data_IF_129377028276
#
_entry.id   IF_129377028276
#
_cell.length_a   1.000
_cell.length_b   1.000
_cell.length_c   1.000
_cell.angle_alpha   90.00
_cell.angle_beta   90.00
_cell.angle_gamma   90.00
#
_symmetry.space_group_name_H-M   'P 1'
#
loop_
_entity.id
_entity.type
_entity.pdbx_description
1 polymer ?
#
# COMPACT_ATOMS: atom_id res chain seq x y z
N UNK A 1 14.29 -11.51 -26.60
CA UNK A 1 13.83 -12.18 -25.43
C UNK A 1 12.54 -12.79 -25.27
N UNK A 2 11.96 -14.30 -24.86
CA UNK A 2 10.66 -14.18 -24.91
C UNK A 2 10.07 -13.72 -23.71
N UNK A 3 9.15 -12.91 -23.73
CA UNK A 3 8.08 -12.78 -22.69
C UNK A 3 6.83 -13.64 -22.19
N UNK A 4 7.14 -14.25 -21.28
CA UNK A 4 6.84 -15.02 -20.26
C UNK A 4 5.02 -14.35 -20.85
N UNK A 5 4.50 -15.00 -21.86
CA UNK A 5 2.70 -15.39 -21.82
C UNK A 5 2.54 -16.25 -20.75
N UNK A 6 1.84 -16.10 -19.71
CA UNK A 6 1.23 -16.92 -18.81
C UNK A 6 -0.13 -16.64 -20.04
N UNK A 7 -0.36 -17.87 -20.53
CA UNK A 7 -1.64 -18.33 -21.01
C UNK A 7 -2.93 -17.81 -20.38
N UNK A 8 -2.96 -16.77 -19.95
CA UNK A 8 -3.96 -16.25 -19.38
C UNK A 8 -5.78 -15.79 -20.08
N UNK A 9 -6.42 -16.07 -20.10
CA UNK A 9 -7.90 -15.95 -20.57
C UNK A 9 -7.86 -13.93 -20.78
N UNK A 10 -8.07 -14.21 -21.93
CA UNK A 10 -8.75 -12.60 -22.24
C UNK A 10 -9.97 -12.23 -21.81
N UNK A 11 -9.80 -11.73 -20.73
CA UNK A 11 -11.26 -11.11 -20.68
C UNK A 11 -11.34 -10.03 -20.15
N UNK A 12 -10.58 -9.59 -21.86
CA UNK A 12 -10.61 -7.79 -21.82
C UNK A 12 -10.20 -6.76 -21.07
N UNK A 13 -9.95 -6.95 -19.45
CA UNK A 13 -9.63 -6.23 -18.87
C UNK A 13 -8.59 -6.11 -17.70
N UNK A 14 -7.94 -7.35 -18.39
CA UNK A 14 -6.40 -7.42 -17.30
C UNK A 14 -5.48 -7.27 -18.09
N UNK A 15 -4.19 -6.41 -18.47
CA UNK A 15 -3.42 -6.45 -19.05
C UNK A 15 -1.99 -6.78 -17.92
N UNK A 16 -1.77 -7.65 -18.44
CA UNK A 16 0.20 -8.29 -17.74
C UNK A 16 1.04 -8.27 -18.87
N UNK A 17 1.91 -7.41 -18.09
CA UNK A 17 3.02 -7.07 -18.86
C UNK A 17 4.76 -7.72 -17.59
N UNK A 18 5.07 -8.92 -18.52
CA UNK A 18 6.23 -9.08 -17.77
C UNK A 18 7.70 -8.54 -18.12
N UNK A 19 8.35 -8.44 -17.32
CA UNK A 19 9.50 -7.37 -17.84
C UNK A 19 10.50 -7.27 -19.05
N UNK A 20 10.21 -6.44 -19.77
CA UNK A 20 11.04 -6.09 -20.80
C UNK A 20 12.57 -6.14 -20.87
N UNK A 21 13.28 -5.65 -21.52
CA UNK A 21 14.33 -5.46 -21.85
C UNK A 21 15.40 -4.87 -21.19
N UNK A 22 16.57 -4.95 -20.71
CA UNK A 22 17.12 -3.87 -20.19
C UNK A 22 17.75 -2.91 -21.69
N UNK A 23 18.06 -1.59 -22.00
CA UNK A 23 18.10 -0.61 -22.81
C UNK A 23 19.94 -0.88 -22.94
N UNK A 24 20.29 -0.89 -23.94
CA UNK A 24 21.81 -1.26 -24.48
C UNK A 24 22.51 0.05 -24.17
N UNK A 25 23.50 -0.25 -22.78
CA UNK A 25 24.36 1.08 -22.87
C UNK A 25 26.09 0.18 -22.72
N UNK A 26 26.78 0.91 -23.49
CA UNK A 26 28.02 0.29 -23.67
C UNK A 26 28.38 -0.12 -22.58
N UNK A 27 29.03 -1.35 -22.62
CA UNK A 27 29.96 -2.36 -21.15
C UNK A 27 28.87 -2.28 -20.40
N UNK A 28 27.96 -2.49 -20.32
CA UNK A 28 27.30 -2.84 -19.18
C UNK A 28 26.77 -4.18 -19.41
N UNK A 29 26.33 -5.15 -18.52
CA UNK A 29 25.32 -6.08 -18.08
C UNK A 29 24.69 -6.84 -19.23
N UNK A 30 24.20 -5.46 -19.83
CA UNK A 30 23.17 -5.64 -20.98
C UNK A 30 23.68 -6.89 -22.27
N UNK A 31 25.22 -7.52 -22.21
CA UNK A 31 25.73 -8.61 -23.01
C UNK A 31 25.10 -9.38 -22.52
N UNK A 32 25.09 -9.31 -20.92
CA UNK A 32 24.94 -11.08 -20.07
C UNK A 32 23.59 -11.01 -20.44
N UNK A 33 22.42 -10.11 -20.65
CA UNK A 33 21.26 -10.60 -20.41
C UNK A 33 20.57 -10.78 -22.06
N UNK A 34 21.89 -10.40 -22.62
CA UNK A 34 21.40 -11.06 -24.57
C UNK A 34 21.05 -12.48 -24.54
N UNK A 35 22.20 -13.44 -23.30
CA UNK A 35 22.06 -14.52 -23.56
C UNK A 35 21.16 -15.32 -22.07
N UNK A 36 20.61 -14.59 -21.69
CA UNK A 36 19.29 -15.32 -21.00
C UNK A 36 18.25 -16.16 -21.37
N UNK A 37 18.45 -17.00 -21.55
CA UNK A 37 17.63 -17.86 -22.44
C UNK A 37 17.03 -18.64 -21.16
N UNK A 38 15.63 -17.79 -21.28
CA UNK A 38 14.47 -17.95 -20.64
C UNK A 38 14.54 -18.77 -19.00
N UNK A 39 15.65 -18.43 -18.29
CA UNK A 39 15.60 -18.85 -16.91
C UNK A 39 15.59 -17.54 -15.88
N UNK A 40 14.48 -17.87 -14.63
CA UNK A 40 14.20 -16.84 -13.61
C UNK A 40 15.67 -16.52 -12.84
N UNK A 41 16.61 -17.59 -13.15
CA UNK A 41 17.82 -17.69 -11.85
C UNK A 41 18.87 -16.28 -12.49
N UNK A 42 18.55 -16.34 -13.96
CA UNK A 42 20.13 -15.89 -14.76
C UNK A 42 19.30 -14.40 -14.87
N UNK A 43 18.34 -14.09 -14.99
CA UNK A 43 17.58 -13.01 -14.68
C UNK A 43 18.06 -11.86 -13.41
N UNK A 44 17.59 -13.12 -12.67
CA UNK A 44 17.92 -12.29 -11.13
C UNK A 44 19.59 -12.21 -11.06
N UNK A 45 20.20 -13.37 -11.57
CA UNK A 45 21.79 -13.13 -10.94
C UNK A 45 22.28 -11.58 -11.71
N UNK A 46 21.30 -11.31 -13.07
CA UNK A 46 21.52 -10.12 -14.01
C UNK A 46 21.56 -9.22 -13.40
N UNK A 47 20.18 -8.64 -12.63
CA UNK A 47 19.72 -7.78 -11.70
C UNK A 47 20.82 -7.66 -10.96
N UNK A 48 21.11 -8.58 -9.85
CA UNK A 48 22.00 -8.65 -8.94
C UNK A 48 23.49 -8.07 -9.04
N UNK A 49 23.42 -7.91 -10.06
CA UNK A 49 25.07 -7.03 -10.56
C UNK A 49 24.84 -5.85 -10.64
N UNK A 50 23.77 -5.15 -10.67
CA UNK A 50 23.61 -3.96 -11.21
C UNK A 50 23.19 -2.98 -10.09
N UNK A 51 23.12 -3.39 -9.09
CA UNK A 51 22.45 -2.93 -7.47
C UNK A 51 23.94 -3.38 -6.23
N UNK A 52 24.95 -1.88 -6.08
CA UNK A 52 25.51 -2.65 -5.19
C UNK A 52 24.63 -2.65 -4.01
N UNK A 53 24.74 -3.57 -3.66
CA UNK A 53 23.90 -3.51 -1.57
C UNK A 53 24.61 -3.51 -1.07
N UNK A 54 24.87 -3.56 -0.11
CA UNK A 54 25.82 -3.55 1.43
C UNK A 54 25.43 -5.19 1.74
N UNK A 55 26.56 -5.90 1.62
CA UNK A 55 26.73 -7.05 1.57
C UNK A 55 25.98 -7.75 3.07
N UNK A 56 26.40 -6.86 4.50
CA UNK A 56 25.95 -7.03 5.72
C UNK A 56 24.47 -7.38 5.57
N UNK A 57 23.53 -6.74 4.98
CA UNK A 57 21.85 -6.86 4.90
C UNK A 57 21.70 -7.78 3.61
N UNK A 58 22.50 -8.65 3.21
CA UNK A 58 21.51 -9.35 2.20
C UNK A 58 20.93 -10.74 3.04
N UNK A 59 21.09 -10.73 4.04
CA UNK A 59 20.78 -12.04 5.00
C UNK A 59 19.16 -11.45 5.54
N UNK A 60 18.96 -10.25 5.07
CA UNK A 60 17.35 -9.61 6.01
C UNK A 60 16.37 -10.08 5.05
N UNK A 61 15.42 -11.00 5.25
CA UNK A 61 13.95 -11.00 4.70
C UNK A 61 13.18 -10.36 5.28
N UNK A 62 12.24 -9.51 3.83
CA UNK A 62 10.98 -8.85 4.56
C UNK A 62 9.76 -9.79 4.98
N UNK A 63 8.67 -9.47 5.71
CA UNK A 63 7.60 -9.78 6.28
C UNK A 63 6.75 -9.32 5.98
N UNK A 64 5.62 -9.80 5.70
CA UNK A 64 4.43 -9.36 5.59
C UNK A 64 3.35 -8.46 7.08
N UNK A 65 2.34 -7.84 7.12
CA UNK A 65 1.84 -7.24 8.07
C UNK A 65 0.64 -7.15 7.79
N UNK A 66 -0.33 -8.67 7.21
CA UNK A 66 -1.32 -8.96 7.33
C UNK A 66 -1.70 -9.75 8.02
N UNK A 67 -3.34 -9.77 8.61
CA UNK A 67 -3.75 -11.23 10.03
C UNK A 67 -5.00 -11.36 9.36
N UNK A 68 -5.12 -12.85 8.52
CA UNK A 68 -6.02 -13.22 8.26
C UNK A 68 -7.06 -14.00 8.83
N UNK A 69 -8.09 -14.16 9.49
CA UNK A 69 -8.78 -15.16 10.48
C UNK A 69 -9.02 -16.65 9.25
N UNK A 70 -8.61 -17.39 9.61
CA UNK A 70 -8.59 -18.73 9.21
C UNK A 70 -9.52 -19.61 8.57
N UNK A 71 -10.52 -18.85 8.83
CA UNK A 71 -12.25 -19.66 8.62
C UNK A 71 -12.68 -19.14 7.77
N UNK A 72 -13.23 -19.39 5.93
CA UNK A 72 -14.16 -18.67 5.22
C UNK A 72 -15.39 -18.34 5.97
N UNK A 73 -15.10 -16.91 5.40
CA UNK A 73 -16.53 -16.70 6.41
C UNK A 73 -17.97 -17.22 5.37
N UNK A 74 -18.60 -18.00 5.88
CA UNK A 74 -20.17 -18.82 5.22
C UNK A 74 -21.11 -17.42 5.33
N UNK A 75 -20.88 -16.80 4.90
CA UNK A 75 -22.06 -15.01 4.83
C UNK A 75 -22.66 -15.38 2.85
N UNK A 76 -23.99 -14.93 3.25
CA UNK A 76 -24.92 -14.85 1.59
C UNK A 76 -24.56 -13.08 0.99
N UNK A 77 -23.93 -13.84 -0.07
CA UNK A 77 -23.02 -12.66 -0.97
C UNK A 77 -24.04 -11.65 -1.51
N UNK A 78 -25.36 -11.87 -1.51
CA UNK A 78 -26.19 -11.27 -2.13
C UNK A 78 -27.12 -10.04 -1.06
N UNK A 79 -26.91 -10.39 0.24
CA UNK A 79 -27.22 -9.71 1.57
C UNK A 79 -26.13 -8.67 2.36
N UNK A 80 -24.66 -8.86 1.43
CA UNK A 80 -23.67 -8.15 2.11
C UNK A 80 -23.79 -6.60 1.76
N UNK A 81 -24.39 -6.42 0.51
CA UNK A 81 -24.82 -5.05 0.62
C UNK A 81 -26.42 -4.23 0.43
N UNK A 82 -27.12 -5.02 0.95
CA UNK A 82 -28.44 -4.86 0.51
C UNK A 82 -28.67 -4.62 2.52
N UNK A 83 -28.02 -4.47 3.59
CA UNK A 83 -28.31 -4.33 4.65
C UNK A 83 -28.67 -2.90 4.80
N UNK A 84 -30.19 -2.58 4.27
CA UNK A 84 -31.15 -1.98 4.86
C UNK A 84 -31.78 -2.15 6.05
N UNK A 85 -30.93 -2.01 7.18
CA UNK A 85 -31.66 -2.96 8.39
C UNK A 85 -33.32 -2.35 8.78
N UNK A 86 -33.82 -3.18 8.53
CA UNK A 86 -35.06 -3.04 9.22
C UNK A 86 -35.32 -2.14 10.18
N UNK A 87 -35.51 -1.10 10.40
CA UNK A 87 -35.70 -0.17 11.81
C UNK A 87 -36.57 -0.64 13.01
N UNK A 88 -35.36 -1.42 13.87
CA UNK A 88 -35.77 -2.02 14.88
C UNK A 88 -35.29 -0.31 15.77
N UNK A 89 -35.86 1.08 16.34
CA UNK A 89 -35.77 2.04 16.27
C UNK A 89 -34.86 1.93 18.24
N UNK A 90 -34.97 0.73 18.78
CA UNK A 90 -34.67 0.66 19.91
C UNK A 90 -32.85 0.45 20.53
N UNK A 91 -32.37 -0.11 19.89
CA UNK A 91 -30.82 0.26 20.00
C UNK A 91 -29.83 0.53 18.88
N UNK A 92 -28.89 1.70 19.36
CA UNK A 92 -28.09 2.02 18.41
C UNK A 92 -26.83 0.82 18.08
N UNK A 93 -27.58 -0.17 16.81
CA UNK A 93 -26.45 -1.47 16.47
C UNK A 93 -25.52 -0.70 16.04
N UNK A 94 -24.08 -1.23 16.65
CA UNK A 94 -22.82 -0.92 16.07
C UNK A 94 -22.41 -1.88 15.91
N UNK A 95 -21.60 -1.81 14.24
CA UNK A 95 -20.91 -2.93 13.74
C UNK A 95 -19.52 -2.66 14.01
N UNK A 96 -19.10 -4.01 14.62
CA UNK A 96 -17.75 -4.04 14.55
C UNK A 96 -16.29 -4.81 13.62
N UNK A 97 -17.21 -5.06 11.89
CA UNK A 97 -16.38 -5.55 11.24
C UNK A 97 -16.86 -6.94 10.55
N UNK A 98 -16.38 -7.60 10.10
CA UNK A 98 -15.11 -7.27 8.77
C UNK A 98 -16.17 -6.35 8.06
N UNK A 99 -15.72 -5.35 7.62
CA UNK A 99 -16.22 -4.02 6.61
C UNK A 99 -15.98 -4.67 5.42
N UNK A 100 -17.16 -3.74 4.55
CA UNK A 100 -17.03 -3.82 3.25
C UNK A 100 -16.48 -2.65 2.49
N UNK A 101 -16.50 -2.60 1.57
CA UNK A 101 -15.67 -1.23 0.55
C UNK A 101 -16.79 -0.32 0.34
N UNK A 102 -18.15 -0.16 0.79
CA UNK A 102 -18.70 0.74 0.88
C UNK A 102 -18.64 1.41 2.30
N UNK A 103 -18.83 0.79 3.22
CA UNK A 103 -18.50 1.17 4.75
C UNK A 103 -17.37 1.67 4.84
N UNK A 104 -16.12 1.47 4.51
CA UNK A 104 -14.72 2.00 4.42
C UNK A 104 -15.30 3.32 3.93
N UNK A 105 -15.62 3.53 2.68
CA UNK A 105 -16.03 4.63 1.80
C UNK A 105 -16.73 5.72 2.70
N UNK A 106 -18.06 5.49 3.27
CA UNK A 106 -18.04 6.28 3.95
C UNK A 106 -17.67 6.84 5.69
N UNK A 107 -16.64 5.78 5.82
CA UNK A 107 -16.15 6.34 7.47
C UNK A 107 -15.13 7.21 7.31
N UNK A 108 -14.56 7.07 6.26
CA UNK A 108 -13.49 7.72 6.17
C UNK A 108 -13.53 9.01 4.95
N UNK A 109 -15.27 9.55 4.46
CA UNK A 109 -15.41 9.88 3.63
C UNK A 109 -15.29 10.31 2.57
N UNK A 110 -14.98 8.78 1.58
CA UNK A 110 -14.72 8.61 0.15
C UNK A 110 -15.92 8.93 -0.66
N UNK A 111 -16.80 10.08 -0.88
CA UNK A 111 -18.11 10.45 -1.20
C UNK A 111 -17.66 10.23 -2.75
N UNK A 112 -16.42 11.12 -3.16
CA UNK A 112 -16.40 11.18 -4.57
C UNK A 112 -15.71 10.86 -4.78
N UNK A 113 -15.63 9.63 -5.63
CA UNK A 113 -14.14 8.78 -6.62
C UNK A 113 -14.59 9.80 -8.40
N UNK A 114 -13.26 10.53 -8.28
CA UNK A 114 -13.33 11.60 -9.07
C UNK A 114 -13.30 10.57 -10.79
N UNK A 115 -14.51 10.95 -11.63
CA UNK A 115 -14.22 10.54 -12.98
C UNK A 115 -12.95 10.44 -13.85
N UNK A 116 -12.54 10.41 -14.65
CA UNK A 116 -10.99 10.57 -15.28
C UNK A 116 -11.57 11.82 -16.47
N UNK A 117 -11.26 12.68 -16.22
CA UNK A 117 -11.30 13.74 -17.29
C UNK A 117 -10.18 13.71 -18.34
N UNK A 118 -10.27 12.86 -19.02
CA UNK A 118 -9.42 12.89 -20.13
C UNK A 118 -8.00 12.88 -20.45
N UNK A 119 -7.11 12.92 -19.51
CA UNK A 119 -5.75 12.98 -19.37
C UNK A 119 -5.03 11.76 -19.40
N UNK A 120 -4.61 10.88 -18.31
CA UNK A 120 -4.14 9.87 -17.77
C UNK A 120 -5.44 9.81 -16.54
N UNK A 121 -5.36 8.01 -16.17
CA UNK A 121 -5.05 7.65 -15.11
C UNK A 121 -3.89 8.03 -14.21
N UNK A 122 -4.42 7.52 -12.86
CA UNK A 122 -3.43 7.75 -11.42
C UNK A 122 -2.77 6.35 -11.43
N UNK A 123 -1.59 6.39 -11.83
CA UNK A 123 -0.70 4.88 -11.68
C UNK A 123 -0.24 4.26 -9.94
N UNK A 124 -0.95 3.14 -9.73
CA UNK A 124 -0.24 2.96 -8.55
C UNK A 124 0.26 1.81 -8.37
N UNK A 125 1.57 1.65 -7.56
CA UNK A 125 2.45 0.10 -7.90
C UNK A 125 2.55 -0.64 -6.50
N UNK A 126 2.18 -1.78 -6.43
CA UNK A 126 2.27 -1.98 -5.45
C UNK A 126 3.53 -3.04 -5.73
N UNK A 127 4.61 -3.17 -4.71
CA UNK A 127 5.80 -3.81 -4.32
C UNK A 127 5.11 -4.92 -3.61
N UNK A 128 5.90 -6.50 -3.90
CA UNK A 128 5.59 -7.06 -3.31
C UNK A 128 6.80 -8.68 -3.67
N UNK A 129 6.72 -9.52 -3.03
CA UNK A 129 7.49 -10.93 -3.60
C UNK A 129 7.17 -12.00 -3.59
N UNK A 130 7.33 -12.69 -4.58
CA UNK A 130 7.04 -14.02 -4.87
C UNK A 130 5.62 -14.01 -6.32
N UNK A 131 5.40 -15.16 -6.65
CA UNK A 131 3.89 -15.55 -7.47
C UNK A 131 2.93 -15.71 -7.11
N UNK A 132 1.65 -14.70 -7.64
CA UNK A 132 0.48 -15.03 -6.92
C UNK A 132 -0.34 -15.23 -8.65
N UNK A 133 -0.49 -16.75 -8.71
CA UNK A 133 -1.21 -17.45 -9.73
C UNK A 133 -2.64 -16.74 -9.47
N UNK A 134 -2.81 -16.62 -8.60
CA UNK A 134 -3.89 -16.65 -8.81
C UNK A 134 -5.31 -15.20 -8.11
N UNK A 135 -4.27 -14.10 -8.43
CA UNK A 135 -4.50 -12.53 -8.07
C UNK A 135 -5.67 -12.63 -8.71
N UNK A 136 -5.06 -12.55 -10.57
CA UNK A 136 -6.11 -12.19 -11.15
C UNK A 136 -7.67 -12.44 -10.95
N UNK A 137 -8.37 -13.67 -10.46
CA UNK A 137 -9.26 -14.46 -10.29
C UNK A 137 -9.90 -14.28 -8.95
N UNK A 138 -9.16 -14.02 -8.09
CA UNK A 138 -9.59 -13.64 -6.53
C UNK A 138 -10.39 -11.80 -6.56
N UNK A 139 -9.03 -11.34 -7.99
CA UNK A 139 -9.53 -9.57 -7.78
C UNK A 139 -10.92 -9.67 -8.43
N UNK A 140 -10.70 -10.74 -9.87
CA UNK A 140 -12.28 -10.59 -10.30
C UNK A 140 -13.38 -11.18 -9.54
N UNK A 141 -13.38 -11.81 -8.37
CA UNK A 141 -14.35 -12.26 -8.31
C UNK A 141 -14.94 -11.36 -6.85
N UNK A 142 -13.60 -10.50 -6.58
CA UNK A 142 -13.77 -9.14 -5.66
C UNK A 142 -14.77 -8.62 -5.73
N UNK A 143 -14.29 -8.07 -7.22
CA UNK A 143 -15.30 -6.88 -8.24
C UNK A 143 -16.24 -7.29 -8.14
N UNK A 144 -16.99 -8.68 -8.35
CA UNK A 144 -18.12 -9.23 -8.55
C UNK A 144 -18.75 -8.87 -7.24
N UNK A 145 -18.05 -9.11 -6.25
CA UNK A 145 -19.03 -9.60 -5.18
C UNK A 145 -19.66 -7.84 -4.60
N UNK A 146 -18.40 -7.04 -4.79
CA UNK A 146 -18.80 -5.64 -4.36
C UNK A 146 -18.84 -4.81 -5.14
N UNK A 147 -19.18 -5.38 -6.42
CA UNK A 147 -20.36 -4.47 -7.62
C UNK A 147 -19.61 -3.42 -8.07
N UNK A 148 -17.87 -3.66 -8.15
CA UNK A 148 -16.92 -2.94 -8.67
C UNK A 148 -17.00 -2.76 -10.08
N UNK A 149 -16.27 -1.72 -10.72
CA UNK A 149 -16.50 -2.02 -12.49
C UNK A 149 -14.98 -2.47 -12.68
N UNK A 150 -14.46 -2.94 -13.89
CA UNK A 150 -13.43 -3.98 -13.91
C UNK A 150 -11.99 -3.18 -13.53
N UNK A 151 -11.39 -4.28 -12.72
CA UNK A 151 -9.81 -3.38 -12.24
C UNK A 151 -8.85 -3.31 -13.27
N UNK A 152 -8.27 -2.26 -13.18
CA UNK A 152 -7.32 -2.10 -14.34
C UNK A 152 -6.00 -2.66 -13.71
N UNK A 153 -5.62 -3.65 -14.12
CA UNK A 153 -4.50 -4.56 -13.50
C UNK A 153 -3.14 -4.77 -14.47
N UNK A 154 -1.92 -4.55 -14.30
CA UNK A 154 -0.73 -5.11 -14.67
C UNK A 154 0.06 -5.35 -13.46
N UNK A 155 0.96 -6.85 -14.18
CA UNK A 155 1.53 -7.67 -13.62
C UNK A 155 3.15 -7.56 -14.03
N UNK A 156 3.99 -7.20 -12.97
CA UNK A 156 4.91 -7.48 -13.29
C UNK A 156 5.94 -8.52 -12.30
N UNK A 157 6.19 -9.78 -13.23
CA UNK A 157 6.58 -10.52 -12.04
C UNK A 157 7.59 -11.21 -12.60
N UNK A 158 9.01 -11.42 -11.15
CA UNK A 158 10.32 -12.05 -11.13
C UNK A 158 10.10 -12.72 -10.65
N UNK A 159 9.62 -13.93 -10.47
CA UNK A 159 9.33 -15.34 -9.78
C UNK A 159 8.39 -16.20 -10.22
N UNK A 160 8.84 -17.37 -10.08
CA UNK A 160 8.08 -18.50 -10.22
C UNK A 160 7.64 -19.20 -8.96
N UNK A 161 8.18 -18.81 -8.03
CA UNK A 161 7.76 -19.51 -6.40
C UNK A 161 6.82 -18.91 -6.30
N UNK A 162 5.92 -19.63 -5.70
CA UNK A 162 4.69 -19.93 -4.84
C UNK A 162 4.98 -19.26 -3.55
N UNK A 163 4.48 -18.34 -2.68
CA UNK A 163 4.57 -18.47 -1.23
C UNK A 163 3.11 -17.61 -0.58
N UNK A 164 2.10 -18.70 0.28
CA UNK A 164 1.22 -18.26 0.52
C UNK A 164 0.78 -16.89 1.43
N UNK A 165 1.50 -16.87 2.20
CA UNK A 165 1.52 -15.47 2.73
C UNK A 165 1.80 -14.12 1.98
N UNK A 166 2.79 -13.81 1.30
CA UNK A 166 2.95 -13.65 0.03
C UNK A 166 1.98 -13.33 -0.77
N UNK A 167 1.27 -14.50 -1.56
CA UNK A 167 0.13 -14.11 -2.10
C UNK A 167 -1.07 -13.59 -1.65
N UNK A 168 -1.18 -14.26 -0.42
CA UNK A 168 -2.68 -12.92 0.61
C UNK A 168 -1.92 -11.69 0.63
N UNK A 169 -0.96 -11.11 0.96
CA UNK A 169 -0.32 -9.76 1.03
C UNK A 169 -0.11 -9.37 -0.55
N UNK A 170 -0.41 -9.91 -1.40
CA UNK A 170 -0.57 -9.44 -2.86
C UNK A 170 -1.77 -8.94 -3.36
N UNK A 171 -2.68 -10.01 -2.76
CA UNK A 171 -3.81 -10.14 -3.22
C UNK A 171 -5.02 -9.00 -2.11
N UNK A 172 -4.73 -8.28 -1.07
CA UNK A 172 -5.06 -7.78 -0.13
C UNK A 172 -4.60 -6.33 -0.89
N UNK A 173 -3.45 -5.79 -1.25
CA UNK A 173 -3.24 -4.80 -1.70
C UNK A 173 -3.94 -4.39 -3.22
N UNK A 174 -4.17 -5.25 -3.83
CA UNK A 174 -4.37 -5.14 -5.34
C UNK A 174 -6.23 -4.45 -4.80
N UNK A 175 -6.93 -5.38 -3.40
CA UNK A 175 -8.27 -5.99 -3.61
C UNK A 175 -8.65 -4.63 -2.89
N UNK A 176 -7.91 -4.03 -1.97
CA UNK A 176 -8.10 -2.56 -1.03
C UNK A 176 -7.89 -1.08 -2.09
N UNK A 177 -6.77 -1.24 -2.63
CA UNK A 177 -6.75 -0.25 -3.83
C UNK A 177 -7.64 0.11 -4.44
N UNK A 178 -8.04 -1.27 -5.23
CA UNK A 178 -9.47 -1.40 -5.95
C UNK A 178 -10.76 -1.01 -5.55
N UNK A 179 -11.16 -1.42 -4.44
CA UNK A 179 -11.60 -1.03 -3.33
C UNK A 179 -12.13 0.48 -3.29
N UNK A 180 -11.03 1.43 -2.66
CA UNK A 180 -11.18 2.53 -2.61
C UNK A 180 -10.88 3.27 -3.77
N UNK A 181 -9.96 3.11 -4.71
CA UNK A 181 -10.23 3.77 -6.25
C UNK A 181 -10.41 2.66 -7.31
N UNK A 182 -11.61 2.40 -7.74
CA UNK A 182 -11.54 1.51 -8.76
C UNK A 182 -11.41 2.26 -9.97
N UNK A 183 -11.13 3.41 -10.07
CA UNK A 183 -10.25 4.10 -11.40
C UNK A 183 -9.17 4.05 -11.57
N UNK A 184 -8.19 3.55 -10.67
CA UNK A 184 -6.51 4.41 -11.05
C UNK A 184 -6.19 2.56 -12.09
N UNK A 185 -5.18 2.76 -12.45
CA UNK A 185 -4.19 1.55 -12.80
C UNK A 185 -3.19 1.30 -11.89
N UNK A 186 -3.54 0.01 -11.29
CA UNK A 186 -2.80 -0.74 -10.43
C UNK A 186 -1.71 -1.87 -11.14
N UNK A 187 -0.76 -1.33 -10.52
CA UNK A 187 0.74 -2.37 -11.03
C UNK A 187 0.98 -2.83 -10.05
N UNK A 188 1.37 -4.06 -10.29
CA UNK A 188 1.65 -4.95 -9.40
C UNK A 188 3.56 -5.59 -9.33
N UNK A 189 4.83 -5.61 -8.91
CA UNK A 189 6.10 -5.94 -8.95
C UNK A 189 6.10 -6.99 -7.69
N UNK A 190 6.29 -8.18 -8.72
CA UNK A 190 6.56 -9.13 -7.55
C UNK A 190 8.10 -9.43 -8.09
N UNK A 191 8.56 -9.48 -6.60
CA UNK A 191 10.02 -9.49 -6.80
C UNK A 191 9.90 -10.46 -6.56
N UNK A 192 11.66 -11.20 -6.95
CA UNK A 192 12.13 -12.59 -6.95
C UNK A 192 11.85 -13.40 -5.74
N UNK A 193 11.84 -12.71 -4.49
CA UNK A 193 12.17 -13.06 -2.89
C UNK A 193 11.56 -12.27 -2.74
N UNK A 194 11.76 -12.13 -0.76
CA UNK A 194 11.64 -11.19 0.31
C UNK A 194 12.55 -10.66 0.41
N UNK A 195 13.86 -11.20 0.22
CA UNK A 195 15.17 -11.36 0.59
C UNK A 195 15.33 -8.83 -0.22
N UNK A 196 15.94 -8.65 0.97
CA UNK A 196 16.44 -7.13 1.28
C UNK A 196 16.91 -6.87 -0.91
N UNK A 197 17.50 -7.62 -1.31
CA UNK A 197 18.28 -7.24 -2.83
C UNK A 197 17.22 -7.57 -3.55
N UNK A 198 16.39 -8.67 -3.24
CA UNK A 198 15.16 -8.63 -4.59
C UNK A 198 14.19 -7.22 -4.79
N UNK A 199 13.89 -7.11 -3.37
CA UNK A 199 13.00 -5.82 -2.76
C UNK A 199 13.31 -4.95 -3.73
N UNK A 200 14.61 -4.60 -3.38
CA UNK A 200 14.88 -3.00 -3.70
C UNK A 200 15.56 -3.46 -5.01
N UNK A 201 15.64 -4.26 -5.88
CA UNK A 201 15.80 -4.33 -7.15
C UNK A 201 14.11 -3.83 -7.88
N UNK A 202 13.32 -4.76 -7.06
CA UNK A 202 11.65 -4.22 -7.33
C UNK A 202 11.59 -2.43 -7.45
N UNK A 203 11.84 -1.72 -6.27
CA UNK A 203 11.66 -0.39 -5.72
C UNK A 203 12.56 0.29 -7.27
N UNK A 204 13.81 -0.09 -7.63
CA UNK A 204 14.66 0.71 -8.33
C UNK A 204 14.12 0.60 -9.97
N UNK A 205 13.36 -0.50 -9.91
CA UNK A 205 12.26 -1.02 -11.25
C UNK A 205 11.23 0.21 -11.14
N UNK A 206 10.52 -0.07 -9.91
CA UNK A 206 9.47 1.33 -10.17
C UNK A 206 9.79 2.81 -10.16
N UNK A 207 10.88 2.97 -10.10
CA UNK A 207 11.84 4.21 -10.17
C UNK A 207 12.25 4.41 -11.45
N UNK A 208 12.14 3.70 -12.53
CA UNK A 208 12.77 4.05 -13.92
C UNK A 208 14.23 4.09 -13.71
N UNK A 209 15.16 3.67 -12.16
CA UNK A 209 16.56 3.39 -12.30
C UNK A 209 17.32 2.26 -13.35
N UNK A 210 17.99 2.79 -13.57
CA UNK A 210 19.24 1.63 -14.99
C UNK A 210 18.40 1.62 -16.01
N UNK A 211 18.24 2.11 -16.39
CA UNK A 211 17.55 2.01 -18.21
C UNK A 211 16.39 0.79 -18.18
N UNK A 212 16.11 0.47 -17.19
CA UNK A 212 14.80 -0.97 -17.84
C UNK A 212 13.74 -0.57 -18.66
N UNK A 213 13.16 -1.99 -19.51
CA UNK A 213 12.56 -1.21 -20.38
C UNK A 213 11.34 -2.38 -20.45
N UNK A 214 9.84 -1.69 -19.78
CA UNK A 214 9.27 -0.70 -20.25
C UNK A 214 9.57 0.13 -19.12
N UNK A 215 9.58 1.26 -19.32
CA UNK A 215 9.56 2.58 -18.40
C UNK A 215 8.40 2.87 -17.27
N UNK A 216 8.06 2.46 -16.03
CA UNK A 216 6.77 2.84 -15.29
C UNK A 216 7.14 3.85 -14.45
N UNK A 217 6.26 4.66 -15.27
CA UNK A 217 5.38 6.06 -14.49
C UNK A 217 4.83 5.08 -13.71
N UNK A 218 5.05 6.13 -12.00
CA UNK A 218 4.08 5.36 -10.58
C UNK A 218 4.12 6.75 -9.82
N UNK A 219 3.08 6.78 -9.82
CA UNK A 219 2.34 8.06 -8.86
C UNK A 219 2.47 8.11 -7.47
N UNK A 220 1.77 6.95 -7.34
CA UNK A 220 2.14 5.98 -5.85
C UNK A 220 2.50 4.76 -5.67
N UNK A 221 3.30 4.50 -4.53
CA UNK A 221 4.12 3.47 -4.14
C UNK A 221 3.61 2.67 -3.03
N UNK A 222 2.91 1.55 -3.05
CA UNK A 222 2.52 0.84 -1.69
C UNK A 222 3.45 -0.45 -1.41
N UNK A 223 4.27 -0.41 -0.12
CA UNK A 223 4.90 -1.28 0.50
C UNK A 223 4.53 -1.69 1.57
N UNK A 224 3.36 -2.88 1.67
CA UNK A 224 2.72 -3.29 2.85
C UNK A 224 3.36 -4.52 3.40
N UNK A 225 4.75 -4.27 3.16
CA UNK A 225 5.88 -5.11 4.38
C UNK A 225 7.26 -4.49 4.86
N UNK A 226 8.13 -5.02 5.65
CA UNK A 226 8.96 -4.63 6.78
C UNK A 226 10.22 -5.19 7.26
N UNK A 227 10.63 -4.59 7.82
CA UNK A 227 11.41 -5.67 9.15
C UNK A 227 11.90 -4.66 10.27
N UNK A 228 12.11 -4.69 11.24
CA UNK A 228 12.41 -4.34 12.19
C UNK A 228 13.46 -3.25 11.63
N UNK A 229 13.52 -1.66 12.25
CA UNK A 229 14.41 -0.69 12.30
C UNK A 229 15.54 -0.76 13.41
N UNK A 230 16.80 -1.36 13.09
CA UNK A 230 17.85 -1.97 13.92
C UNK A 230 18.68 -0.64 13.61
N UNK A 231 18.83 0.46 13.13
CA UNK A 231 20.02 1.26 12.87
C UNK A 231 20.40 1.31 11.58
N UNK A 232 21.32 2.10 11.40
CA UNK A 232 22.09 1.66 9.92
C UNK A 232 21.64 1.73 9.10
N UNK A 233 20.42 2.11 8.42
CA UNK A 233 19.43 2.02 7.53
C UNK A 233 19.45 3.06 6.40
N UNK A 234 19.74 4.41 7.30
CA UNK A 234 20.11 5.26 6.54
C UNK A 234 20.60 5.88 5.22
N UNK A 235 21.13 5.12 4.78
CA UNK A 235 21.89 5.08 3.31
C UNK A 235 20.63 4.58 2.29
N UNK A 236 19.57 3.78 2.58
CA UNK A 236 18.33 3.30 1.64
C UNK A 236 17.57 4.22 1.81
N UNK A 237 17.25 5.39 2.26
CA UNK A 237 16.51 6.39 1.91
C UNK A 237 16.26 6.90 0.86
N UNK A 238 17.87 6.75 -0.01
CA UNK A 238 17.72 7.24 -1.28
C UNK A 238 17.53 6.48 -2.92
N UNK A 239 16.74 5.07 -1.80
CA UNK A 239 15.94 4.17 -2.63
C UNK A 239 14.45 5.07 -2.94
N UNK A 240 14.06 5.35 -2.66
CA UNK A 240 13.03 6.35 -2.38
C UNK A 240 12.53 7.74 -2.88
N UNK A 241 13.61 8.05 -4.03
CA UNK A 241 13.89 9.23 -4.76
C UNK A 241 13.17 9.10 -5.89
N UNK A 242 12.26 9.70 -6.11
CA UNK A 242 11.27 10.31 -7.46
C UNK A 242 10.43 11.49 -7.19
N UNK A 243 10.85 12.44 -7.63
CA UNK A 243 10.50 13.72 -8.31
C UNK A 243 8.49 13.46 -7.99
N UNK A 244 7.84 12.92 -8.93
CA UNK A 244 6.93 12.81 -9.28
C UNK A 244 6.09 11.11 -8.21
N UNK A 245 6.68 10.87 -7.35
CA UNK A 245 6.07 9.58 -6.83
C UNK A 245 5.76 9.84 -5.31
N UNK A 246 4.77 9.36 -4.53
CA UNK A 246 4.49 9.22 -3.56
C UNK A 246 4.83 7.30 -2.99
N UNK A 247 5.52 7.36 -1.86
CA UNK A 247 6.10 6.12 -1.75
C UNK A 247 5.68 5.75 -0.12
N UNK A 248 4.76 4.68 0.33
CA UNK A 248 3.93 4.84 1.37
C UNK A 248 4.13 3.29 2.01
N UNK A 249 4.20 3.11 3.01
CA UNK A 249 4.57 1.62 3.96
C UNK A 249 3.90 1.65 5.04
N UNK A 250 3.66 0.24 5.41
CA UNK A 250 2.86 -0.18 6.39
C UNK A 250 3.69 -0.01 7.66
N UNK A 251 3.20 0.57 8.70
CA UNK A 251 4.26 0.65 9.73
C UNK A 251 4.59 -0.35 10.76
N UNK A 252 3.79 -1.64 10.73
CA UNK A 252 3.98 -2.94 11.28
C UNK A 252 3.13 -3.05 12.10
N UNK A 253 3.11 -4.83 12.76
CA UNK A 253 1.95 -5.47 13.86
C UNK A 253 2.44 -5.33 15.36
N UNK A 254 3.91 -5.08 15.74
CA UNK A 254 4.60 -6.02 16.86
C UNK A 254 5.21 -4.15 17.66
N UNK A 255 4.50 -3.72 17.62
CA UNK A 255 4.79 -2.48 18.67
C UNK A 255 5.95 -1.55 18.77
N UNK A 256 6.88 -2.19 17.30
CA UNK A 256 8.35 -1.17 17.41
C UNK A 256 8.31 -0.52 15.75
N UNK A 257 9.31 0.27 15.61
CA UNK A 257 9.30 0.79 14.19
C UNK A 257 10.47 -0.38 13.24
N UNK A 258 9.72 0.22 12.27
CA UNK A 258 9.89 -0.74 10.84
C UNK A 258 10.44 0.37 9.89
N UNK A 259 11.52 -0.31 8.88
CA UNK A 259 11.95 0.13 7.93
C UNK A 259 10.85 -0.98 6.40
N UNK A 260 10.76 -0.41 5.45
CA UNK A 260 11.05 1.41 5.43
C UNK A 260 9.96 2.20 5.82
N UNK A 261 9.23 2.05 6.45
CA UNK A 261 8.60 2.75 7.15
C UNK A 261 9.11 4.38 7.85
N UNK A 262 10.38 3.71 8.59
CA UNK A 262 10.68 5.02 9.00
C UNK A 262 11.88 5.62 7.97
N UNK A 263 11.80 5.70 6.77
CA UNK A 263 12.44 6.59 6.03
C UNK A 263 11.86 7.78 6.21
N UNK A 264 12.33 9.03 5.88
CA UNK A 264 12.30 10.08 5.87
C UNK A 264 11.61 10.55 4.52
N UNK A 265 11.46 9.62 3.33
CA UNK A 265 11.18 9.91 2.04
C UNK A 265 9.82 8.79 1.78
N UNK A 266 9.26 8.35 2.81
CA UNK A 266 8.22 7.50 2.68
C UNK A 266 7.29 7.68 4.09
N UNK A 267 5.96 7.81 3.75
CA UNK A 267 4.93 7.89 4.45
C UNK A 267 4.60 6.32 5.39
N UNK A 268 4.42 6.66 6.69
CA UNK A 268 3.87 5.48 7.76
C UNK A 268 2.67 5.34 8.01
N UNK A 269 2.00 4.28 8.02
CA UNK A 269 0.82 3.89 8.01
C UNK A 269 0.34 3.60 8.80
N UNK A 270 0.29 3.99 9.97
CA UNK A 270 -0.02 2.64 11.49
C UNK A 270 -1.81 2.09 11.22
N UNK A 271 -2.20 1.75 12.17
CA UNK A 271 -3.18 0.79 12.51
C UNK A 271 -4.23 1.01 13.33
N UNK A 272 -5.72 1.05 13.27
CA UNK A 272 -7.01 1.43 14.35
C UNK A 272 -7.84 0.45 14.24
N UNK A 273 -8.39 0.70 14.92
CA UNK A 273 -9.69 -0.79 15.76
C UNK A 273 -11.03 0.49 15.24
N UNK A 274 -11.40 -0.13 13.82
CA UNK A 274 -12.65 0.84 14.26
C UNK A 274 -13.76 0.32 14.63
N UNK A 275 -14.85 1.59 14.51
CA UNK A 275 -16.23 0.94 15.05
C UNK A 275 -17.45 1.77 14.21
N UNK A 276 -18.14 1.28 13.66
CA UNK A 276 -19.15 1.99 12.97
C UNK A 276 -20.50 1.75 13.78
N UNK A 277 -21.59 3.23 13.74
CA UNK A 277 -23.28 3.40 13.38
C UNK A 277 -23.70 2.14 12.23
N UNK A 278 -25.03 2.06 12.98
CA UNK A 278 -25.74 1.37 11.99
C UNK A 278 -25.79 2.04 10.33
N UNK A 279 -25.76 3.44 10.42
CA UNK A 279 -26.00 4.27 9.09
C UNK A 279 -24.59 4.05 8.74
N UNK A 280 -23.39 3.11 8.84
CA UNK A 280 -21.80 2.93 8.88
C UNK A 280 -20.92 4.44 8.63
N UNK A 281 -21.76 5.42 9.62
CA UNK A 281 -21.03 6.53 9.88
C UNK A 281 -19.98 6.01 10.86
N UNK A 282 -18.83 6.72 11.29
CA UNK A 282 -17.56 6.37 12.08
C UNK A 282 -18.37 6.45 13.41
N UNK A 283 -18.37 5.48 14.76
CA UNK A 283 -18.59 5.76 15.67
C UNK A 283 -17.82 6.16 16.70
N UNK A 284 -16.41 5.17 16.55
CA UNK A 284 -15.65 5.48 17.41
C UNK A 284 -14.24 4.59 16.61
N UNK A 285 -13.39 5.14 16.75
CA UNK A 285 -11.94 4.80 16.62
C UNK A 285 -10.55 5.28 17.68
N UNK A 286 -9.97 4.39 17.53
CA UNK A 286 -8.70 3.97 18.80
C UNK A 286 -7.91 3.60 18.05
N UNK A 287 -6.76 3.39 18.75
CA UNK A 287 -4.79 3.06 18.30
C UNK A 287 -5.17 1.42 18.62
N UNK A 288 -5.01 0.59 17.84
CA UNK A 288 -4.92 -0.64 17.64
C UNK A 288 -3.87 -0.95 18.25
N UNK A 289 -3.61 -2.09 19.40
CA UNK A 289 -2.81 -2.24 20.52
C UNK A 289 -1.34 -2.81 20.20
N UNK A 290 -1.62 -3.13 18.54
CA UNK A 290 -0.34 -3.60 17.59
C UNK A 290 0.24 -3.45 16.74
N UNK A 291 -0.20 -2.12 16.62
CA UNK A 291 0.07 -1.39 15.69
C UNK A 291 1.61 -0.90 15.66
N UNK A 292 2.35 -0.92 14.93
CA UNK A 292 3.88 -0.39 14.74
C UNK A 292 3.98 0.93 15.40
N UNK A 293 5.18 1.22 16.01
CA UNK A 293 5.03 3.22 15.86
C UNK A 293 6.18 3.66 16.77
N UNK A 294 6.49 4.35 17.17
CA UNK A 294 8.21 4.87 18.11
C UNK A 294 9.09 5.92 17.38
N UNK A 295 10.22 5.94 17.95
CA UNK A 295 11.12 6.37 17.53
C UNK A 295 12.21 5.75 16.24
N UNK A 296 12.53 5.74 15.36
CA UNK A 296 13.55 5.22 14.35
C UNK A 296 14.98 5.54 15.42
N UNK A 297 15.44 4.15 15.09
CA UNK A 297 16.73 3.93 15.26
C UNK A 297 17.60 4.34 14.03
N UNK A 298 17.17 4.86 13.08
CA UNK A 298 18.26 4.90 12.10
C UNK A 298 18.34 6.31 11.25
N UNK A 299 17.02 6.43 11.62
CA UNK A 299 16.89 8.31 10.91
C UNK A 299 16.71 9.49 11.65
N UNK A 300 17.07 10.56 11.63
CA UNK A 300 16.57 11.41 12.45
C UNK A 300 15.64 12.08 12.08
N UNK A 301 14.93 13.32 12.66
CA UNK A 301 13.70 13.83 12.76
C UNK A 301 13.72 14.96 11.58
N UNK A 302 12.31 14.51 10.56
CA UNK A 302 12.81 15.66 9.59
C UNK A 302 12.01 16.83 9.67
N UNK A 303 12.07 17.49 8.97
CA UNK A 303 11.57 18.89 8.96
C UNK A 303 10.41 18.94 9.57
N UNK A 304 9.44 17.92 8.85
CA UNK A 304 8.21 17.92 9.06
C UNK A 304 7.37 17.82 10.23
N UNK A 305 8.32 17.17 11.36
CA UNK A 305 8.05 16.54 12.52
C UNK A 305 8.62 17.33 13.84
N UNK A 306 7.72 17.26 14.90
CA UNK A 306 8.46 18.59 15.77
C UNK A 306 9.11 16.75 16.95
N UNK A 307 10.21 16.84 17.13
CA UNK A 307 10.85 15.44 17.95
C UNK A 307 12.17 16.13 18.18
N UNK A 308 12.56 15.10 19.30
CA UNK A 308 13.73 15.39 19.88
C UNK A 308 14.95 14.27 19.47
N UNK A 309 15.33 14.56 17.99
CA UNK A 309 16.25 14.26 16.94
C UNK A 309 15.83 12.44 16.27
N UNK A 310 15.13 11.82 16.64
CA UNK A 310 14.68 10.72 15.85
C UNK A 310 12.83 10.95 15.24
N UNK A 311 13.03 10.52 13.81
CA UNK A 311 11.96 10.13 13.32
C UNK A 311 10.88 9.36 13.88
N UNK A 312 9.32 9.86 14.48
CA UNK A 312 8.86 9.43 14.24
C UNK A 312 7.37 8.48 13.78
N UNK A 313 7.23 6.83 13.82
CA UNK A 313 5.99 6.61 13.15
C UNK A 313 5.56 6.42 13.91
N UNK A 314 3.87 5.93 13.38
CA UNK A 314 3.50 6.39 12.10
C UNK A 314 2.97 7.79 11.67
N UNK A 315 2.99 8.12 10.22
CA UNK A 315 2.44 9.37 10.40
C UNK A 315 1.25 9.77 10.16
N UNK A 316 0.49 8.44 10.11
CA UNK A 316 -1.19 8.58 9.67
C UNK A 316 -1.18 6.75 10.22
N UNK A 317 -2.78 6.57 10.61
CA UNK A 317 -4.08 5.57 10.83
C UNK A 317 -4.26 5.22 9.92
N UNK A 318 -5.08 3.97 10.01
CA UNK A 318 -6.15 3.53 9.41
C UNK A 318 -6.62 2.58 9.84
N UNK A 319 -7.83 1.85 9.51
CA UNK A 319 -8.63 0.30 10.11
C UNK A 319 -7.30 -0.94 9.78
N UNK A 320 -6.93 -1.56 10.90
CA UNK A 320 -5.68 -2.41 10.74
C UNK A 320 -6.40 -3.97 11.86
N UNK A 321 -7.15 -3.44 12.87
CA UNK A 321 -7.48 -4.46 13.84
C UNK A 321 -8.14 -5.69 13.61
N UNK A 322 -8.00 -6.59 13.12
CA UNK A 322 -8.55 -7.98 12.32
C UNK A 322 -9.52 -8.38 13.26
N UNK A 323 -9.90 -8.08 14.45
CA UNK A 323 -11.18 -7.51 15.05
C UNK A 323 -12.23 -7.06 14.47
N UNK A 324 -11.84 -5.54 13.68
CA UNK A 324 -12.64 -4.50 12.81
C UNK A 324 -11.91 -4.70 11.68
N UNK A 325 -11.67 -5.68 11.06
CA UNK A 325 -11.09 -5.94 9.55
C UNK A 325 -11.91 -6.08 8.33
N UNK A 326 -11.61 -5.97 7.73
CA UNK A 326 -11.95 -5.83 6.37
C UNK A 326 -11.96 -7.02 5.62
N UNK A 327 -13.48 -7.51 4.53
CA UNK A 327 -13.59 -8.45 3.58
C UNK A 327 -12.58 -8.65 2.67
N UNK A 328 -11.95 -9.38 2.26
CA UNK A 328 -11.10 -10.07 1.17
C UNK A 328 -11.38 -11.49 0.77
N UNK A 329 -11.19 -11.47 -0.59
CA UNK A 329 -11.44 -12.63 -1.35
C UNK A 329 -10.04 -13.21 -1.61
N UNK A 330 -9.99 -14.87 -1.16
CA UNK A 330 -8.76 -15.46 -1.38
C UNK A 330 -9.69 -16.99 -1.80
N UNK A 331 -9.19 -17.54 -3.18
CA UNK A 331 -9.29 -18.52 -3.42
C UNK A 331 -10.86 -18.99 -4.05
N UNK A 332 -11.68 -17.71 -4.82
CA UNK A 332 -12.83 -17.27 -4.77
C UNK A 332 -13.73 -17.04 -3.24
N UNK A 333 -13.10 -17.31 -2.25
CA UNK A 333 -14.36 -17.01 -1.07
C UNK A 333 -14.01 -16.09 -0.44
N UNK A 334 -14.52 -15.69 0.95
CA UNK A 334 -14.71 -14.61 1.38
C UNK A 334 -14.05 -14.97 2.85
N UNK A 335 -13.26 -13.58 3.42
CA UNK A 335 -12.36 -13.98 4.68
C UNK A 335 -12.40 -12.74 5.13
N UNK A 336 -12.16 -12.57 6.39
CA UNK A 336 -11.92 -11.46 7.36
C UNK A 336 -10.05 -11.08 7.11
N UNK A 337 -9.73 -9.73 7.06
CA UNK A 337 -7.80 -9.68 7.32
C UNK A 337 -8.03 -8.17 8.21
N UNK A 338 -7.06 -8.13 8.83
CA UNK A 338 -6.78 -7.42 9.13
C UNK A 338 -5.06 -6.68 8.68
N UNK A 339 -4.16 -6.07 10.07
CA UNK A 339 -3.09 -5.89 10.10
C UNK A 339 -2.73 -4.51 9.52
N UNK A 340 -1.81 -3.78 9.58
CA UNK A 340 -1.22 -2.56 9.17
C UNK A 340 -0.89 -2.76 7.32
N UNK A 341 -1.14 -3.74 7.03
CA UNK A 341 -0.78 -4.01 5.64
C UNK A 341 -2.32 -3.75 4.71
N UNK A 342 -3.61 -3.73 5.65
CA UNK A 342 -4.91 -3.27 5.04
C UNK A 342 -4.94 -1.64 4.94
N UNK A 343 -4.41 -1.27 6.56
CA UNK A 343 -4.08 0.13 6.20
C UNK A 343 -3.48 0.97 5.33
N UNK A 344 -2.16 0.58 4.78
CA UNK A 344 -1.53 1.29 3.62
C UNK A 344 -1.90 1.46 2.93
N UNK A 345 -2.65 -0.01 1.86
CA UNK A 345 -3.74 0.22 0.42
C UNK A 345 -4.96 0.90 0.68
N UNK A 346 -5.16 0.99 2.24
CA UNK A 346 -6.64 1.57 1.97
C UNK A 346 -5.86 3.42 1.86
N UNK A 347 -5.24 3.30 2.25
CA UNK A 347 -4.63 5.18 2.70
C UNK A 347 -4.25 5.19 0.79
N UNK A 348 -3.58 4.33 0.47
CA UNK A 348 -2.94 4.59 -1.47
C UNK A 348 -3.94 4.84 -2.02
N UNK A 349 -4.91 4.17 -1.89
CA UNK A 349 -6.20 4.41 -2.85
C UNK A 349 -6.69 5.49 -2.15
N UNK A 350 -6.68 6.23 -1.02
CA UNK A 350 -6.84 7.70 -0.87
C UNK A 350 -6.36 8.82 -1.51
N UNK A 351 -4.89 8.09 -1.09
CA UNK A 351 -3.57 9.22 -1.96
C UNK A 351 -3.74 9.19 -3.51
N UNK A 352 -4.26 7.77 -4.72
CA UNK A 352 -4.48 8.03 -5.45
C UNK A 352 -5.30 8.60 -6.34
N UNK A 353 -6.68 8.90 -5.73
CA UNK A 353 -7.83 9.86 -6.02
C UNK A 353 -7.64 11.39 -5.76
N UNK A 354 -6.84 11.61 -4.60
CA UNK A 354 -6.35 13.13 -4.62
C UNK A 354 -5.17 13.40 -5.65
N UNK A 355 -4.32 12.77 -6.42
CA UNK A 355 -3.42 12.57 -7.15
C UNK A 355 -4.44 12.80 -8.53
N UNK A 356 -5.48 11.72 -8.97
CA UNK A 356 -6.51 12.14 -9.86
C UNK A 356 -6.84 13.04 -9.88
N UNK A 357 -7.15 13.74 -8.79
CA UNK A 357 -7.80 15.49 -8.76
C UNK A 357 -6.94 16.22 -9.70
N UNK A 358 -5.60 16.67 -8.67
CA UNK A 358 -4.43 17.31 -9.40
C UNK A 358 -4.26 16.90 -10.98
N UNK A 359 -4.36 15.38 -11.80
CA UNK A 359 -4.25 15.26 -12.56
C UNK A 359 -5.28 15.90 -13.46
N UNK A 360 -6.65 15.75 -13.02
CA UNK A 360 -7.33 16.49 -13.70
C UNK A 360 -7.51 18.01 -14.22
N UNK A 361 -7.02 18.66 -13.01
CA UNK A 361 -7.08 20.06 -13.18
C UNK A 361 -5.37 20.83 -13.54
N UNK A 362 -4.92 19.45 -14.42
CA UNK A 362 -3.38 19.97 -14.61
C UNK A 362 -2.50 20.47 -13.79
N UNK A 363 -2.71 20.03 -12.36
CA UNK A 363 -1.43 20.55 -11.29
C UNK A 363 -0.63 19.73 -10.83
N UNK A 364 0.88 20.35 -10.35
CA UNK A 364 1.67 19.33 -10.49
C UNK A 364 1.54 18.06 -9.70
N UNK A 365 1.64 17.27 -9.52
CA UNK A 365 1.39 15.86 -8.99
C UNK A 365 2.17 15.72 -7.36
N UNK A 366 2.12 15.16 -6.66
CA UNK A 366 2.83 15.56 -5.27
C UNK A 366 3.88 14.24 -5.10
N UNK A 367 4.96 14.51 -4.27
CA UNK A 367 5.94 13.31 -4.29
C UNK A 367 6.36 13.31 -2.37
N UNK A 368 6.87 12.07 -2.12
CA UNK A 368 7.58 12.02 -0.70
C UNK A 368 8.74 12.00 -0.45
N UNK A 369 9.58 12.96 -1.73
CA UNK A 369 11.02 13.10 -1.87
C UNK A 369 10.86 14.56 -0.98
N UNK A 370 11.81 14.48 0.45
CA UNK A 370 11.47 16.03 1.14
C UNK A 370 12.26 17.28 0.28
N UNK A 371 11.97 18.45 1.01
CA UNK A 371 12.51 19.15 0.38
C UNK A 371 12.48 19.96 -0.95
N UNK A 372 11.43 19.60 -1.48
CA UNK A 372 10.77 19.37 -2.93
C UNK A 372 9.44 20.33 -2.35
N UNK A 373 9.18 21.28 -3.59
CA UNK A 373 8.07 22.19 -3.45
C UNK A 373 6.86 21.64 -3.53
N UNK A 374 6.93 20.32 -3.85
CA UNK A 374 5.71 19.75 -4.21
C UNK A 374 5.57 18.17 -3.11
N UNK A 375 6.29 18.65 -1.87
CA UNK A 375 6.72 17.32 -0.96
C UNK A 375 5.38 17.43 -0.22
N UNK A 376 4.48 16.05 0.27
CA UNK A 376 3.34 15.66 0.50
C UNK A 376 3.36 16.02 2.06
N UNK A 377 4.49 15.56 2.70
CA UNK A 377 4.95 15.71 4.18
C UNK A 377 4.74 16.98 5.11
N UNK A 378 5.13 17.81 4.57
CA UNK A 378 4.55 19.11 5.17
C UNK A 378 3.55 19.56 5.16
N UNK A 379 3.36 19.29 3.65
CA UNK A 379 1.56 19.64 3.48
C UNK A 379 0.71 19.22 4.54
N UNK A 380 0.99 17.80 5.11
CA UNK A 380 -0.21 17.29 5.54
C UNK A 380 -0.30 17.55 7.05
N UNK A 381 1.58 17.74 7.58
CA UNK A 381 1.52 17.84 8.87
C UNK A 381 0.55 19.52 9.13
N UNK A 382 1.15 20.09 8.28
CA UNK A 382 0.15 21.85 8.22
C UNK A 382 -1.03 21.56 8.19
N UNK A 383 -2.08 20.99 7.77
CA UNK A 383 -3.15 20.70 7.63
C UNK A 383 -3.93 19.65 8.67
N UNK A 384 -4.18 19.13 10.04
CA UNK A 384 -4.18 18.72 10.62
C UNK A 384 -6.04 18.72 10.66
N UNK A 385 -6.70 19.11 9.95
CA UNK A 385 -8.20 19.68 9.89
C UNK A 385 -8.40 18.48 8.56
N UNK A 386 -7.27 18.16 7.92
CA UNK A 386 -7.63 17.00 6.98
C UNK A 386 -7.60 15.63 7.74
N UNK A 387 -7.45 15.43 9.04
CA UNK A 387 -7.50 14.12 9.66
C UNK A 387 -8.35 13.84 11.07
N UNK A 388 -8.97 13.10 11.14
CA UNK A 388 -9.80 12.47 12.61
C UNK A 388 -8.93 11.79 13.37
N UNK A 389 -8.98 13.04 14.80
CA UNK A 389 -7.89 12.82 15.32
C UNK A 389 -7.96 11.49 16.28
N UNK A 390 -6.89 10.54 16.21
CA UNK A 390 -7.31 9.78 17.50
C UNK A 390 -6.91 9.61 18.85
N UNK A 391 -7.68 10.04 19.53
CA UNK A 391 -7.42 10.25 21.31
C UNK A 391 -7.04 9.35 22.09
N UNK A 392 -7.85 7.80 21.23
CA UNK A 392 -7.90 6.36 22.46
C UNK A 392 -6.98 5.65 22.20
N UNK A 393 -6.62 4.66 23.03
CA UNK A 393 -5.68 3.73 23.09
C UNK A 393 -4.30 3.69 22.97
N UNK A 394 -3.49 2.76 22.67
CA UNK A 394 -2.17 2.51 22.78
C UNK A 394 -1.73 1.42 21.96
N UNK A 395 -0.45 2.14 21.65
CA UNK A 395 0.31 0.54 21.67
C UNK A 395 1.82 0.30 21.84
N UNK A 396 2.22 -0.15 22.30
CA UNK A 396 3.10 -0.56 23.39
C UNK A 396 3.34 0.75 24.37
N UNK A 397 4.30 1.51 24.68
CA UNK A 397 4.35 2.07 26.23
C UNK A 397 4.12 3.65 25.37
N UNK A 398 3.04 3.67 23.91
CA UNK A 398 2.57 5.13 23.32
C UNK A 398 1.20 4.97 23.59
N UNK A 399 0.87 6.15 24.20
CA UNK A 399 -0.44 6.48 24.35
C UNK A 399 -1.17 7.19 23.54
N UNK A 400 -2.61 7.41 22.50
CA UNK A 400 -3.27 8.18 22.12
C UNK A 400 -3.26 9.52 22.63
N UNK A 401 -3.16 10.86 22.10
CA UNK A 401 -2.89 11.66 22.67
C UNK A 401 -3.86 12.92 21.45
N UNK A 402 -4.52 14.09 22.21
CA UNK A 402 -5.12 15.37 21.16
C UNK A 402 -3.52 15.61 20.76
N UNK A 403 -4.15 15.77 19.27
CA UNK A 403 -3.32 16.01 18.33
C UNK A 403 -1.93 14.81 17.87
N UNK A 404 -1.00 15.43 16.92
CA UNK A 404 0.00 14.39 16.57
C UNK A 404 0.72 13.78 18.18
N UNK A 405 0.30 12.18 17.49
CA UNK A 405 0.87 11.35 18.81
C UNK A 405 1.78 10.13 18.54
N UNK A 406 2.49 9.65 19.05
CA UNK A 406 3.78 8.44 18.95
C UNK A 406 2.66 7.14 18.08
N UNK A 407 1.19 7.06 18.71
CA UNK A 407 0.94 5.82 18.78
C UNK A 407 -0.07 5.69 17.23
N UNK A 408 -0.47 7.00 16.72
CA UNK A 408 -1.33 7.19 15.94
C UNK A 408 -1.09 8.04 15.15
N UNK A 409 0.29 8.77 14.72
CA UNK A 409 0.46 9.96 13.95
C UNK A 409 -0.55 10.87 13.81
N UNK A 410 -0.31 11.48 13.07
CA UNK A 410 -2.09 12.61 12.88
C UNK A 410 -3.39 12.17 12.83
N UNK A 411 -3.47 10.83 12.84
CA UNK A 411 -4.97 9.94 12.97
C UNK A 411 -5.05 9.47 11.74
N UNK A 412 -6.76 9.82 11.58
CA UNK A 412 -6.97 9.22 10.28
C UNK A 412 -7.56 9.96 9.11
N UNK A 413 -7.36 9.51 7.69
CA UNK A 413 -7.47 11.17 6.54
C UNK A 413 -9.11 10.89 6.55
N UNK A 414 -9.46 11.97 6.45
CA UNK A 414 -10.92 12.42 6.28
C UNK A 414 -10.67 13.01 4.30
N UNK A 415 -10.98 12.36 3.53
CA UNK A 415 -10.42 12.49 2.18
C UNK A 415 -10.98 13.36 1.51
N UNK A 416 -12.54 14.21 1.94
CA UNK A 416 -13.53 15.16 1.59
C UNK A 416 -12.55 16.43 2.04
N UNK A 417 -12.10 16.09 3.44
CA UNK A 417 -11.12 17.74 3.53
C UNK A 417 -10.00 17.72 2.63
N UNK A 418 -9.07 16.63 2.66
CA UNK A 418 -7.77 16.13 2.31
C UNK A 418 -8.02 16.51 1.12
N UNK A 419 -9.27 16.33 -0.53
CA UNK A 419 -9.55 16.78 -1.72
C UNK A 419 -9.35 18.44 -1.32
N UNK A 420 -10.68 18.75 -0.22
CA UNK A 420 -10.73 20.33 -0.59
C UNK A 420 -9.78 21.11 -0.37
N UNK A 421 -8.17 20.94 0.25
CA UNK A 421 -7.47 21.24 1.34
C UNK A 421 -5.95 21.30 -0.15
N UNK A 422 -6.10 20.31 -0.35
CA UNK A 422 -4.71 19.78 -0.99
C UNK A 422 -4.98 19.46 -2.82
N UNK A 423 -6.60 19.18 -3.17
CA UNK A 423 -6.67 18.48 -4.51
C UNK A 423 -6.27 20.03 -5.41
#
# INVERSE_FOLDING_TARGET
MKLYKNNLIDNGNFNYVLLGKLRNTPGSIVRKFKYCNNNVNDLQTTLNCVFDINPKIINYNFETYHILNDVPLDIDINNLENDTIENDTTTKQISVGPFTPSQIKKAYSINNILPISGKRRTIVTIITAFNNPYLVRDVKKFGEIFKLPPCRLKIYNFSKQFVSNWAIETTLNVQWIYAVNPYAEIRVIQAASSNFKDMFNAINFSNNKNNFTPKIDTDVVNMSWGMRDNGNLFSYNNSFINNKTIYVASSGNNNFVTFPSCCTNVLAIGGTTLNLNSDNTRFSEKVWSYTGCGYSESFITPSYQTSNGSRITPDFSCVADPQTGCYIVINQRLYSIGGTSLSAPIYVGMLSILTQKRINENKFTYTSVMNKSNSIQPLLYNNINCFFDIINGSSGPYNANVGFDIASGLGVVNLENLIQTLG
#
